data_IF_706208651836
#
_entry.id   IF_706208651836
#
_cell.length_a   1.000
_cell.length_b   1.000
_cell.length_c   1.000
_cell.angle_alpha   90.00
_cell.angle_beta   90.00
_cell.angle_gamma   90.00
#
_symmetry.space_group_name_H-M   'P 1'
#
loop_
_entity.id
_entity.type
_entity.pdbx_description
1 polymer ?
#
# COMPACT_ATOMS: atom_id res chain seq x y z
N UNK A 1 -13.75 32.84 13.64
CA UNK A 1 -13.10 33.59 14.23
C UNK A 1 -11.45 32.90 13.87
N UNK A 2 -11.04 33.12 12.26
CA UNK A 2 -9.82 32.24 11.39
C UNK A 2 -8.68 32.57 11.95
N UNK A 3 -7.44 31.58 12.20
CA UNK A 3 -6.34 31.46 12.08
C UNK A 3 -5.56 30.90 10.97
N UNK A 4 -5.76 31.24 10.21
CA UNK A 4 -4.66 30.83 8.91
C UNK A 4 -3.35 31.30 9.52
N UNK A 5 -2.06 30.36 9.64
CA UNK A 5 -0.62 30.91 9.22
C UNK A 5 0.39 30.85 10.51
N UNK A 6 0.96 29.87 10.45
CA UNK A 6 2.59 30.32 10.75
C UNK A 6 3.25 28.31 10.50
N UNK A 7 4.53 28.85 10.03
CA UNK A 7 5.26 28.07 9.81
C UNK A 7 5.58 27.53 8.39
N UNK A 8 6.38 28.78 7.71
CA UNK A 8 7.28 28.45 6.70
C UNK A 8 8.49 28.88 7.76
N UNK A 9 9.75 27.59 8.08
CA UNK A 9 10.95 28.11 8.49
C UNK A 9 11.54 26.63 8.89
N UNK A 10 11.38 25.96 7.43
CA UNK A 10 12.77 24.99 7.47
C UNK A 10 13.62 24.91 5.58
N UNK A 11 14.58 26.27 5.38
CA UNK A 11 15.40 26.23 4.79
C UNK A 11 16.60 27.22 5.73
N UNK A 12 17.84 26.05 4.50
CA UNK A 12 19.15 26.66 5.24
C UNK A 12 20.14 26.34 6.09
N UNK A 13 20.92 25.06 6.06
CA UNK A 13 22.03 24.66 6.35
C UNK A 13 22.63 23.85 5.25
N UNK A 14 23.20 24.51 4.06
CA UNK A 14 24.71 23.33 3.68
C UNK A 14 25.93 24.85 3.37
N UNK A 15 27.02 24.84 4.32
CA UNK A 15 27.64 25.87 4.37
C UNK A 15 28.57 25.46 3.00
N UNK A 16 29.08 26.20 2.20
CA UNK A 16 30.19 26.05 1.13
C UNK A 16 31.36 25.60 1.92
N UNK A 17 32.26 24.85 1.12
CA UNK A 17 34.06 24.98 1.58
C UNK A 17 34.36 24.17 0.53
N UNK A 18 35.12 25.35 -0.64
CA UNK A 18 35.69 24.97 -1.49
C UNK A 18 36.90 26.31 -1.83
N UNK A 19 38.12 26.53 -1.59
CA UNK A 19 38.68 27.49 -0.98
C UNK A 19 39.97 26.82 -2.15
N UNK A 20 40.00 27.36 -3.77
CA UNK A 20 41.04 26.60 -4.52
C UNK A 20 41.52 27.67 -5.25
N UNK A 21 42.26 28.16 -4.67
CA UNK A 21 43.58 28.54 -5.60
C UNK A 21 43.70 29.77 -7.05
N UNK A 22 43.73 30.84 -6.29
CA UNK A 22 44.08 32.48 -7.29
C UNK A 22 45.57 32.41 -7.88
N UNK A 23 45.65 32.14 -9.23
CA UNK A 23 46.70 33.18 -9.94
C UNK A 23 45.88 33.19 -11.74
N UNK A 24 46.50 34.53 -11.76
CA UNK A 24 46.79 35.53 -11.68
C UNK A 24 46.58 36.25 -13.20
N UNK A 25 46.70 37.80 -13.67
CA UNK A 25 47.12 38.67 -14.73
C UNK A 25 45.82 39.21 -15.20
N UNK A 26 46.03 40.58 -14.79
CA UNK A 26 44.98 41.30 -15.75
C UNK A 26 45.57 41.82 -17.07
N UNK A 27 44.89 42.55 -18.11
CA UNK A 27 44.74 43.57 -18.94
C UNK A 27 43.69 44.26 -18.97
N UNK A 28 44.03 45.41 -19.00
CA UNK A 28 42.68 46.42 -19.79
C UNK A 28 42.71 46.74 -21.11
N UNK A 29 42.02 46.87 -21.62
CA UNK A 29 40.85 47.27 -22.67
C UNK A 29 41.72 47.35 -24.45
N UNK A 30 41.18 46.82 -25.16
CA UNK A 30 40.73 47.29 -26.61
C UNK A 30 39.20 47.24 -27.51
N UNK A 31 38.68 48.45 -27.23
CA UNK A 31 37.36 48.15 -28.14
C UNK A 31 38.14 47.90 -29.71
N UNK A 32 36.88 47.21 -30.56
CA UNK A 32 36.45 47.94 -32.09
C UNK A 32 37.34 46.53 -32.58
N UNK A 33 36.57 45.92 -33.40
CA UNK A 33 36.27 46.63 -34.58
C UNK A 33 34.79 44.81 -35.01
N UNK A 34 33.64 45.86 -35.65
CA UNK A 34 32.86 45.22 -36.11
C UNK A 34 33.11 44.19 -37.52
N UNK A 35 32.46 43.20 -37.31
CA UNK A 35 32.50 42.77 -38.86
C UNK A 35 31.05 41.75 -38.86
N UNK A 36 30.27 42.19 -39.34
CA UNK A 36 28.98 41.60 -39.18
C UNK A 36 29.54 39.86 -39.91
N UNK A 37 29.23 39.07 -39.31
CA UNK A 37 29.46 37.36 -39.36
C UNK A 37 27.57 37.16 -39.70
N UNK A 38 27.71 36.85 -40.81
CA UNK A 38 26.07 35.81 -41.03
C UNK A 38 25.91 34.69 -40.32
N UNK A 39 25.16 34.99 -39.17
CA UNK A 39 25.00 33.05 -38.76
C UNK A 39 23.84 32.96 -39.40
N UNK A 40 24.91 31.96 -40.47
CA UNK A 40 23.77 30.69 -40.74
C UNK A 40 22.62 30.34 -39.26
N UNK A 41 21.70 29.91 -39.52
CA UNK A 41 20.62 29.25 -38.60
C UNK A 41 20.81 28.20 -38.75
N UNK A 42 21.49 27.50 -38.20
CA UNK A 42 21.14 26.14 -37.95
C UNK A 42 19.90 25.78 -37.08
N UNK A 43 19.33 25.02 -38.39
CA UNK A 43 17.40 24.92 -38.20
C UNK A 43 17.97 23.61 -36.95
N UNK A 44 17.92 23.26 -35.68
CA UNK A 44 18.31 22.61 -34.90
C UNK A 44 16.62 21.65 -34.57
N UNK A 45 16.38 20.53 -34.83
CA UNK A 45 15.64 19.94 -34.55
C UNK A 45 15.17 20.27 -33.49
N UNK A 46 14.18 20.78 -33.28
CA UNK A 46 12.82 21.05 -31.94
C UNK A 46 12.44 19.73 -31.37
N UNK A 47 13.41 18.90 -30.69
CA UNK A 47 12.90 18.24 -29.56
C UNK A 47 11.59 18.37 -28.60
N UNK A 48 10.89 17.66 -29.27
CA UNK A 48 9.49 17.70 -28.64
C UNK A 48 9.70 17.23 -26.95
N UNK A 49 9.96 17.67 -26.56
CA UNK A 49 10.14 17.47 -24.59
C UNK A 49 8.62 17.08 -24.10
N UNK A 50 8.66 15.84 -24.35
CA UNK A 50 7.34 15.20 -23.77
C UNK A 50 7.15 15.13 -22.36
N UNK A 51 6.20 15.90 -21.94
CA UNK A 51 5.71 15.74 -20.18
C UNK A 51 6.30 14.14 -19.76
N UNK A 52 6.41 14.71 -18.36
CA UNK A 52 6.35 12.95 -17.83
C UNK A 52 5.26 12.08 -17.94
N UNK A 53 5.08 11.10 -17.86
CA UNK A 53 4.07 10.47 -17.59
C UNK A 53 3.76 10.03 -15.74
N UNK A 54 3.26 11.12 -15.19
CA UNK A 54 2.87 10.58 -13.93
C UNK A 54 1.31 9.98 -13.61
N UNK A 55 1.68 8.64 -12.94
CA UNK A 55 1.27 7.82 -12.37
C UNK A 55 0.89 7.95 -10.67
N UNK A 56 -0.55 7.56 -10.00
CA UNK A 56 -0.98 8.03 -9.24
C UNK A 56 -1.75 6.32 -8.75
N UNK A 57 -1.44 5.89 -7.37
CA UNK A 57 -1.47 4.68 -6.94
C UNK A 57 -1.89 5.29 -5.27
N UNK A 58 -3.58 4.72 -5.02
CA UNK A 58 -3.95 5.27 -3.33
C UNK A 58 -4.00 3.82 -2.77
N UNK A 59 -3.44 3.87 -1.52
CA UNK A 59 -3.56 2.70 -0.41
C UNK A 59 -3.97 3.11 0.93
N UNK A 60 -5.45 2.70 1.25
CA UNK A 60 -6.13 2.16 2.49
C UNK A 60 -5.38 0.88 3.18
N UNK A 61 -5.29 1.49 4.55
CA UNK A 61 -4.40 -0.14 5.47
C UNK A 61 -5.06 0.12 6.70
N UNK A 62 -5.59 -1.44 7.10
CA UNK A 62 -6.30 -1.57 8.41
C UNK A 62 -5.42 -2.03 8.85
N UNK A 63 -5.48 -1.95 10.34
CA UNK A 63 -4.46 -3.33 10.61
C UNK A 63 -5.16 -4.10 11.57
N UNK A 64 -4.91 -5.47 12.58
CA UNK A 64 -5.54 -6.49 12.75
C UNK A 64 -6.51 -6.45 12.97
N UNK A 65 -7.04 -6.99 12.06
CA UNK A 65 -8.75 -7.69 12.01
C UNK A 65 -8.46 -9.17 13.19
N UNK A 66 -8.44 -8.89 13.85
CA UNK A 66 -8.33 -9.90 14.99
C UNK A 66 -9.93 -9.94 16.08
N UNK A 67 -10.95 -10.72 14.82
CA UNK A 67 -12.02 -11.70 15.81
C UNK A 67 -12.00 -12.07 16.92
N UNK A 68 -12.51 -11.48 17.87
CA UNK A 68 -12.41 -12.47 19.32
C UNK A 68 -14.42 -13.38 19.46
N UNK A 69 -14.24 -14.04 20.05
CA UNK A 69 -15.59 -14.36 20.44
C UNK A 69 -16.95 -14.12 20.98
N UNK A 70 -16.23 -12.96 21.57
CA UNK A 70 -17.77 -12.08 21.66
C UNK A 70 -18.24 -11.03 20.60
N UNK A 71 -17.59 -10.77 19.52
CA UNK A 71 -17.80 -9.90 18.36
C UNK A 71 -18.74 -11.06 17.64
N UNK A 72 -18.27 -12.26 17.35
CA UNK A 72 -18.77 -13.71 16.76
C UNK A 72 -19.95 -13.79 17.30
N UNK A 73 -20.33 -13.68 18.33
CA UNK A 73 -21.67 -14.42 19.33
C UNK A 73 -22.71 -12.80 18.80
N UNK A 74 -22.12 -11.81 18.68
CA UNK A 74 -23.35 -10.45 18.85
C UNK A 74 -23.31 -10.24 17.32
N UNK A 75 -22.92 -10.98 16.12
CA UNK A 75 -23.23 -10.52 14.84
C UNK A 75 -23.65 -11.97 14.41
N UNK A 76 -23.82 -13.39 15.17
CA UNK A 76 -24.51 -14.41 15.51
C UNK A 76 -26.18 -14.15 14.70
N UNK A 77 -26.88 -14.75 13.65
CA UNK A 77 -28.25 -14.75 13.61
C UNK A 77 -28.89 -15.71 14.21
N UNK A 78 -30.53 -16.00 14.57
CA UNK A 78 -31.14 -16.93 15.47
C UNK A 78 -31.30 -18.37 14.41
N UNK A 79 -31.19 -18.14 12.58
CA UNK A 79 -30.99 -19.23 11.84
C UNK A 79 -29.67 -19.45 12.18
N UNK A 80 -28.34 -19.19 12.55
CA UNK A 80 -26.97 -19.41 12.64
C UNK A 80 -26.18 -18.70 11.53
N UNK A 81 -26.55 -18.08 10.93
CA UNK A 81 -25.79 -16.89 9.81
C UNK A 81 -25.23 -15.82 10.64
N UNK A 82 -24.17 -15.23 9.95
CA UNK A 82 -23.79 -14.45 10.31
C UNK A 82 -24.03 -12.75 9.87
N UNK A 83 -24.55 -11.64 10.55
CA UNK A 83 -24.42 -10.57 9.94
C UNK A 83 -23.88 -9.04 10.26
N UNK A 84 -22.79 -8.91 9.53
CA UNK A 84 -21.73 -8.16 10.02
C UNK A 84 -21.86 -6.67 9.25
N UNK A 85 -21.99 -5.63 10.52
CA UNK A 85 -22.02 -4.10 10.15
C UNK A 85 -21.14 -3.34 10.73
N UNK A 86 -20.15 -4.32 11.48
CA UNK A 86 -19.42 -3.11 12.48
C UNK A 86 -18.23 -2.14 11.91
N UNK A 87 -17.83 -2.64 10.74
CA UNK A 87 -16.58 -1.84 9.90
C UNK A 87 -17.11 -1.38 9.21
N UNK A 88 -18.80 -1.13 8.67
CA UNK A 88 -19.39 -0.76 7.51
C UNK A 88 -18.90 1.16 6.63
N UNK A 89 -18.41 1.62 8.20
CA UNK A 89 -18.08 3.07 7.94
C UNK A 89 -16.41 2.93 7.65
N UNK A 90 -15.86 2.32 7.94
CA UNK A 90 -14.25 1.66 7.31
C UNK A 90 -14.72 1.33 5.74
N UNK A 91 -15.35 0.33 5.47
CA UNK A 91 -15.74 0.24 4.37
C UNK A 91 -16.14 1.17 3.32
N UNK A 92 -16.77 2.35 4.00
CA UNK A 92 -16.89 3.86 3.06
C UNK A 92 -15.92 4.87 2.94
N UNK A 93 -14.98 4.32 3.73
CA UNK A 93 -13.61 5.39 3.36
C UNK A 93 -13.13 4.89 2.61
N UNK A 94 -12.36 3.85 3.07
CA UNK A 94 -11.85 2.37 1.91
C UNK A 94 -12.06 2.47 0.41
N UNK A 95 -13.48 2.52 0.45
CA UNK A 95 -14.29 2.32 -0.87
C UNK A 95 -13.24 3.05 -2.16
N UNK A 96 -12.60 4.47 -2.25
CA UNK A 96 -12.29 5.58 -2.56
C UNK A 96 -10.85 4.87 -2.54
N UNK A 97 -10.34 4.01 -2.58
CA UNK A 97 -8.93 4.15 -2.71
C UNK A 97 -8.73 2.45 -3.23
N UNK A 98 -7.50 2.45 -4.20
CA UNK A 98 -7.08 1.99 -5.37
C UNK A 98 -7.02 0.29 -4.67
N UNK A 99 -5.84 0.21 -3.64
CA UNK A 99 -5.59 -0.94 -2.82
C UNK A 99 -6.12 -0.55 -1.25
N UNK A 100 -6.71 -1.71 -0.86
CA UNK A 100 -7.45 -1.64 0.28
C UNK A 100 -6.94 -2.79 1.15
N UNK A 101 -6.25 -2.90 2.03
CA UNK A 101 -5.13 -3.55 2.75
C UNK A 101 -5.92 -3.59 4.39
N UNK A 102 -5.90 -4.87 4.77
CA UNK A 102 -5.88 -5.43 6.59
C UNK A 102 -5.19 -6.75 6.56
N UNK A 103 -4.59 -6.52 7.64
CA UNK A 103 -4.03 -8.01 8.77
C UNK A 103 -5.15 -8.67 8.92
N UNK A 104 -4.87 -10.16 8.35
CA UNK A 104 -6.26 -10.99 8.82
C UNK A 104 -5.57 -11.57 10.07
N UNK A 105 -5.94 -11.41 11.31
CA UNK A 105 -4.85 -12.09 12.37
C UNK A 105 -5.40 -13.01 12.72
N UNK A 106 -7.03 -13.27 13.27
CA UNK A 106 -8.05 -14.67 13.56
C UNK A 106 -7.76 -15.30 11.99
N UNK A 107 -7.16 -16.65 12.32
CA UNK A 107 -6.99 -17.49 11.54
C UNK A 107 -8.46 -17.62 10.82
N UNK A 108 -9.41 -17.50 9.81
CA UNK A 108 -10.44 -18.14 8.95
C UNK A 108 -9.93 -20.17 8.55
N UNK A 109 -9.73 -20.69 9.18
CA UNK A 109 -8.77 -22.12 9.52
C UNK A 109 -10.59 -22.94 8.44
N UNK A 110 -11.40 -22.87 8.70
CA UNK A 110 -12.59 -23.28 8.63
C UNK A 110 -14.05 -23.63 9.85
N UNK A 111 -14.84 -23.44 9.14
CA UNK A 111 -16.13 -23.18 10.13
C UNK A 111 -16.15 -24.83 10.87
N UNK A 112 -15.51 -25.66 10.57
CA UNK A 112 -15.63 -26.74 10.98
C UNK A 112 -15.23 -27.07 12.54
N UNK A 113 -13.64 -26.35 12.14
CA UNK A 113 -13.28 -26.29 14.14
C UNK A 113 -13.82 -24.54 14.78
N UNK A 114 -15.19 -25.12 14.74
CA UNK A 114 -15.63 -24.01 15.07
C UNK A 114 -15.05 -22.68 15.57
N UNK A 115 -15.76 -21.52 16.39
CA UNK A 115 -15.68 -20.21 16.61
C UNK A 115 -14.82 -20.02 18.18
N UNK A 116 -13.51 -19.67 17.88
CA UNK A 116 -12.65 -19.73 19.07
C UNK A 116 -11.73 -18.67 19.56
N UNK A 117 -11.87 -17.77 20.41
CA UNK A 117 -11.13 -16.79 21.08
C UNK A 117 -9.66 -17.46 21.42
N UNK A 118 -9.07 -16.18 22.82
CA UNK A 118 -7.84 -16.84 23.36
C UNK A 118 -7.98 -18.33 24.09
N UNK A 119 -6.75 -19.32 23.88
CA UNK A 119 -5.33 -18.36 23.28
C UNK A 119 -4.86 -18.42 22.04
N UNK A 120 -6.15 -19.62 20.98
CA UNK A 120 -6.32 -20.17 19.75
C UNK A 120 -7.73 -20.16 18.88
N UNK A 121 -7.64 -19.33 18.05
CA UNK A 121 -8.12 -18.68 17.52
C UNK A 121 -8.98 -19.24 16.22
N UNK A 122 -10.07 -19.16 16.28
CA UNK A 122 -10.34 -19.11 14.62
C UNK A 122 -11.44 -18.74 14.87
N UNK A 123 -11.82 -18.21 13.42
CA UNK A 123 -13.14 -17.16 13.15
C UNK A 123 -13.96 -17.80 11.96
N UNK A 124 -15.06 -17.36 12.00
CA UNK A 124 -15.88 -17.99 10.80
C UNK A 124 -15.42 -17.70 9.16
N UNK A 125 -15.53 -18.25 8.34
CA UNK A 125 -15.55 -17.52 7.39
C UNK A 125 -16.05 -16.88 6.55
N UNK A 126 -17.82 -16.42 6.98
CA UNK A 126 -18.11 -15.63 6.53
C UNK A 126 -17.39 -14.34 7.10
N UNK A 127 -16.76 -14.09 8.07
CA UNK A 127 -16.27 -12.47 8.60
C UNK A 127 -14.99 -12.12 7.00
N UNK A 128 -14.07 -13.49 6.26
CA UNK A 128 -13.73 -13.01 5.64
C UNK A 128 -14.21 -12.58 3.92
N UNK A 129 -15.57 -13.18 3.66
CA UNK A 129 -16.46 -12.56 2.81
C UNK A 129 -16.85 -11.18 3.27
N UNK A 130 -17.53 -11.09 4.21
CA UNK A 130 -17.78 -9.51 4.54
C UNK A 130 -16.74 -8.75 4.58
N UNK A 131 -15.01 -8.89 4.67
CA UNK A 131 -14.19 -7.99 4.17
C UNK A 131 -13.96 -7.81 2.85
N UNK A 132 -14.35 -8.99 2.38
CA UNK A 132 -14.04 -8.64 0.50
C UNK A 132 -15.14 -8.36 -0.06
N UNK A 133 -16.23 -9.03 0.34
CA UNK A 133 -17.56 -8.60 -0.89
C UNK A 133 -18.08 -7.28 0.06
N UNK A 134 -18.23 -7.10 0.91
CA UNK A 134 -19.06 -6.14 1.28
C UNK A 134 -18.21 -4.32 1.42
N UNK A 135 -17.14 -4.61 2.35
CA UNK A 135 -16.10 -3.61 2.53
C UNK A 135 -14.93 -3.55 1.64
N UNK A 136 -14.81 -4.36 0.28
CA UNK A 136 -14.17 -3.96 -0.38
C UNK A 136 -12.57 -4.27 -0.22
N UNK A 137 -12.03 -5.27 0.57
CA UNK A 137 -10.83 -5.27 0.57
C UNK A 137 -10.46 -5.85 -0.35
N UNK A 138 -9.13 -6.25 -0.60
CA UNK A 138 -8.39 -6.43 -1.82
C UNK A 138 -7.23 -6.64 -1.77
N UNK A 139 -6.85 -6.56 -0.50
CA UNK A 139 -5.34 -7.15 0.14
C UNK A 139 -5.19 -7.54 1.21
N UNK A 140 -4.52 -8.48 1.55
CA UNK A 140 -4.51 -9.55 2.94
C UNK A 140 -3.55 -9.73 3.19
N UNK A 141 -2.88 -9.54 4.18
CA UNK A 141 -1.68 -10.23 5.05
C UNK A 141 -2.52 -11.54 5.75
N UNK A 142 -2.25 -12.12 5.53
CA UNK A 142 -1.83 -13.58 6.26
C UNK A 142 -0.72 -14.03 7.19
N UNK A 143 -0.28 -13.47 7.34
CA UNK A 143 1.25 -13.33 8.11
C UNK A 143 1.25 -13.16 9.76
N UNK A 144 0.74 -13.12 10.29
CA UNK A 144 0.35 -13.03 12.06
C UNK A 144 0.91 -14.34 13.14
N UNK A 145 1.06 -14.02 14.20
CA UNK A 145 1.10 -15.18 14.84
C UNK A 145 0.22 -16.25 15.05
N UNK A 146 -0.50 -16.20 14.67
CA UNK A 146 -1.69 -17.17 15.14
C UNK A 146 -2.66 -17.59 13.72
N UNK A 147 -1.25 -17.97 12.68
CA UNK A 147 -1.90 -18.37 11.31
C UNK A 147 -1.88 -19.86 11.74
N UNK A 148 -1.38 -20.19 12.28
CA UNK A 148 -0.98 -22.31 13.00
C UNK A 148 -2.12 -21.98 13.98
N UNK A 149 -2.86 -21.09 14.66
CA UNK A 149 -3.81 -21.51 15.67
C UNK A 149 -4.54 -23.04 15.63
N UNK A 150 -4.71 -23.26 14.11
CA UNK A 150 -5.71 -24.45 13.94
C UNK A 150 -4.79 -25.15 13.70
N UNK A 151 -3.28 -25.47 13.46
CA UNK A 151 -2.28 -26.26 12.81
C UNK A 151 -2.50 -26.13 11.42
N UNK A 152 -1.83 -27.56 11.04
CA UNK A 152 -1.23 -27.36 9.50
C UNK A 152 -2.98 -27.26 8.37
N UNK A 153 -3.98 -27.92 9.00
CA UNK A 153 -5.20 -28.31 8.54
C UNK A 153 -5.52 -26.43 8.51
N UNK A 154 -5.65 -26.12 9.45
CA UNK A 154 -6.49 -24.97 9.54
C UNK A 154 -5.66 -23.80 8.65
N UNK A 155 -4.66 -23.86 8.55
CA UNK A 155 -3.56 -23.13 7.09
C UNK A 155 -3.81 -23.63 6.02
N UNK A 156 -3.99 -25.01 5.81
CA UNK A 156 -4.19 -25.08 4.87
C UNK A 156 -6.04 -24.59 3.97
N UNK A 157 -6.63 -24.74 4.84
CA UNK A 157 -7.98 -24.19 4.81
C UNK A 157 -8.25 -22.89 4.44
N UNK A 158 -7.54 -22.07 5.26
CA UNK A 158 -7.25 -20.64 5.40
C UNK A 158 -6.92 -20.55 3.88
N UNK A 159 -5.40 -20.58 3.60
CA UNK A 159 -5.07 -20.76 2.44
C UNK A 159 -6.01 -21.08 0.83
N UNK A 160 -6.96 -22.17 1.02
CA UNK A 160 -7.80 -22.60 0.13
C UNK A 160 -8.78 -21.52 0.29
N UNK A 161 -9.61 -20.83 1.47
CA UNK A 161 -10.53 -19.81 1.22
C UNK A 161 -9.90 -18.82 0.85
N UNK A 162 -8.93 -18.11 0.87
CA UNK A 162 -8.23 -16.93 0.00
C UNK A 162 -8.43 -16.77 -1.18
N UNK A 163 -7.61 -18.43 -1.60
CA UNK A 163 -7.44 -18.72 -3.12
C UNK A 163 -9.00 -19.11 -3.99
N UNK A 164 -9.72 -19.12 -3.05
CA UNK A 164 -11.47 -19.04 -3.61
C UNK A 164 -11.58 -17.17 -3.72
N UNK A 165 -10.97 -16.29 -3.68
CA UNK A 165 -11.05 -14.54 -3.70
C UNK A 165 -10.07 -14.42 -4.46
N UNK A 166 -10.41 -14.79 -6.02
CA UNK A 166 -9.11 -14.74 -6.76
C UNK A 166 -8.70 -13.08 -7.11
N UNK A 167 -9.76 -11.93 -6.88
CA UNK A 167 -9.95 -10.66 -6.64
C UNK A 167 -9.03 -9.77 -5.20
N UNK A 168 -8.75 -10.85 -4.65
CA UNK A 168 -7.93 -10.30 -3.33
C UNK A 168 -6.49 -11.01 -3.70
N UNK A 169 -5.81 -10.44 -2.94
CA UNK A 169 -4.30 -10.43 -3.11
C UNK A 169 -3.68 -10.71 -1.66
N UNK A 170 -3.85 -12.22 -1.36
CA UNK A 170 -3.57 -12.29 0.03
C UNK A 170 -2.18 -12.89 -0.07
N UNK A 171 -1.48 -12.70 0.76
CA UNK A 171 -0.53 -12.99 1.17
C UNK A 171 0.49 -13.53 2.44
N UNK A 172 1.64 -14.29 3.30
CA UNK A 172 2.05 -14.37 4.39
C UNK A 172 2.40 -15.57 4.86
N UNK A 173 1.53 -16.29 4.33
CA UNK A 173 1.42 -17.84 4.74
C UNK A 173 2.00 -19.17 3.08
N UNK A 174 2.57 -19.97 3.47
CA UNK A 174 3.01 -20.87 2.07
C UNK A 174 2.84 -22.34 2.88
N UNK A 175 2.97 -23.01 1.75
CA UNK A 175 3.12 -24.39 1.80
C UNK A 175 4.28 -24.87 1.23
N UNK A 176 5.24 -24.27 0.59
CA UNK A 176 6.60 -24.61 0.71
C UNK A 176 7.23 -23.28 0.34
N UNK A 177 8.86 -23.63 -0.01
CA UNK A 177 9.33 -22.41 -0.05
C UNK A 177 9.74 -21.55 -1.53
N UNK A 178 9.43 -22.56 -2.35
CA UNK A 178 9.12 -22.28 -3.84
C UNK A 178 8.19 -21.00 -3.66
N UNK A 179 6.61 -20.98 -3.27
CA UNK A 179 5.93 -20.57 -3.36
C UNK A 179 5.86 -19.18 -2.13
N UNK A 180 6.89 -19.77 -1.55
CA UNK A 180 7.43 -18.06 -0.73
C UNK A 180 8.47 -17.24 -1.20
N UNK A 181 9.00 -18.11 -2.11
CA UNK A 181 10.10 -17.37 -2.98
C UNK A 181 9.40 -16.53 -4.47
N UNK A 182 8.50 -16.98 -4.59
CA UNK A 182 7.91 -16.53 -5.75
C UNK A 182 6.86 -15.09 -5.53
N UNK A 183 7.59 -14.07 -5.52
CA UNK A 183 7.06 -12.97 -4.90
C UNK A 183 6.38 -12.14 -6.66
N UNK A 184 5.22 -12.20 -5.82
CA UNK A 184 3.99 -11.78 -6.84
C UNK A 184 3.73 -10.24 -7.23
N UNK A 185 4.07 -9.80 -8.08
CA UNK A 185 4.49 -8.69 -8.81
C UNK A 185 2.76 -7.71 -9.60
N UNK A 186 2.27 -6.88 -9.22
CA UNK A 186 0.94 -5.99 -9.95
C UNK A 186 1.22 -4.77 -9.96
N UNK A 187 0.30 -4.16 -10.96
CA UNK A 187 0.67 -2.82 -11.49
C UNK A 187 -0.68 -2.46 -11.20
N UNK A 188 -0.82 -1.09 -10.80
CA UNK A 188 -2.15 -0.31 -10.22
C UNK A 188 -1.77 1.25 -10.65
N UNK A 189 -2.50 1.25 -11.92
CA UNK A 189 -2.97 2.56 -12.43
C UNK A 189 -1.31 3.21 -13.79
N UNK A 190 -0.67 2.12 -13.98
CA UNK A 190 1.19 2.44 -14.47
C UNK A 190 2.10 2.18 -14.07
#
# INVERSE_FOLDING_TARGET
>A
MNMHKCKNDVLKSVLVLLLGLSSGCGNTMAVSSDSHKETSVIDEPIVEEKEPVVSEATLFMMGDALLHDPIEYSVRQSDGTFHFTLLDRIGEIASSYDLRYYNQETILGGDEFGIHGYPRFNGVQAWGDYMVNDLGFNMVSLANNHSLDMGIEGLQNSMAFWAGHPEVYSTGTFLSQEDYDAIEVREING
#
